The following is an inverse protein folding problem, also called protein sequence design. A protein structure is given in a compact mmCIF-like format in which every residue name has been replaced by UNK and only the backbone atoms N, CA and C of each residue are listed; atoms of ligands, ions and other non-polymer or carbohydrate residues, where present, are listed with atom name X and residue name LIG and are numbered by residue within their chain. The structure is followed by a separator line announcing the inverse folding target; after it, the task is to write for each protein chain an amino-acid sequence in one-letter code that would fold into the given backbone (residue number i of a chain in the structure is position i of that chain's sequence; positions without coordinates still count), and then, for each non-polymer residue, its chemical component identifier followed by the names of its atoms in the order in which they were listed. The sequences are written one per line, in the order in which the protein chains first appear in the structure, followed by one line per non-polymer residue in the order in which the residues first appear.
data_IF_088081616844
#
_entry.id   IF_088081616844
#
_cell.length_a   1.000
_cell.length_b   1.000
_cell.length_c   1.000
_cell.angle_alpha   90.00
_cell.angle_beta   90.00
_cell.angle_gamma   90.00
#
_symmetry.space_group_name_H-M   'P 1'
#
loop_
_entity.id
_entity.type
_entity.pdbx_description
1 polymer ?
#
# COMPACT_ATOMS: atom_id res chain seq x y z
N UNK A 1 12.83 13.19 -29.94
CA UNK A 1 13.14 12.58 -28.72
C UNK A 1 11.90 12.16 -27.56
N UNK A 2 11.85 10.89 -27.63
CA UNK A 2 10.30 10.66 -26.62
C UNK A 2 11.11 11.38 -25.76
N UNK A 3 9.49 11.60 -25.03
CA UNK A 3 9.87 11.78 -23.54
C UNK A 3 10.04 10.19 -22.90
N UNK A 4 10.87 10.33 -21.89
CA UNK A 4 10.67 8.82 -21.60
C UNK A 4 9.53 9.18 -20.59
N UNK A 5 8.68 8.00 -21.31
CA UNK A 5 7.31 7.57 -20.66
C UNK A 5 7.49 7.27 -18.78
N UNK A 6 6.83 8.27 -18.29
CA UNK A 6 6.92 8.37 -16.66
C UNK A 6 6.59 6.94 -16.41
N UNK A 7 7.70 6.42 -15.50
CA UNK A 7 6.98 5.14 -14.88
C UNK A 7 6.06 5.36 -13.77
N UNK A 8 4.93 4.16 -14.36
CA UNK A 8 3.58 4.23 -13.25
C UNK A 8 3.78 4.59 -11.70
N UNK A 9 3.46 5.27 -11.13
CA UNK A 9 3.42 5.75 -9.45
C UNK A 9 2.03 4.84 -8.84
N UNK A 10 2.57 3.90 -7.93
CA UNK A 10 1.23 3.46 -7.33
C UNK A 10 1.79 3.21 -5.91
N UNK A 11 0.24 3.80 -5.40
CA UNK A 11 0.39 3.89 -3.66
C UNK A 11 0.03 2.35 -3.52
N UNK A 12 0.51 2.04 -2.34
CA UNK A 12 0.68 0.27 -1.94
C UNK A 12 0.29 0.66 -0.21
N UNK A 13 -0.78 -0.56 0.29
CA UNK A 13 -0.79 -0.69 1.44
C UNK A 13 0.00 -1.75 2.18
N UNK A 14 -0.12 -1.98 3.74
CA UNK A 14 0.56 -3.08 3.74
C UNK A 14 0.38 -4.52 3.86
N UNK A 15 -0.69 -4.61 3.17
CA UNK A 15 -1.10 -6.07 2.44
C UNK A 15 -0.53 -6.54 1.43
N UNK A 16 0.21 -6.21 0.57
CA UNK A 16 1.15 -6.20 -0.14
C UNK A 16 2.25 -6.36 0.18
N UNK A 17 2.88 -5.92 1.39
CA UNK A 17 3.91 -6.45 1.72
C UNK A 17 3.87 -7.52 2.65
N UNK A 18 2.86 -7.77 3.58
CA UNK A 18 2.62 -8.56 4.44
C UNK A 18 2.11 -10.27 3.66
N UNK A 19 1.79 -9.98 2.56
CA UNK A 19 1.56 -11.30 1.78
C UNK A 19 3.30 -11.90 1.21
N UNK A 20 3.99 -11.31 0.82
CA UNK A 20 5.28 -11.76 1.23
C UNK A 20 6.41 -11.93 2.13
N UNK A 21 5.95 -11.15 2.84
CA UNK A 21 6.74 -10.86 3.97
C UNK A 21 6.23 -12.07 5.29
N UNK A 22 4.94 -12.48 5.65
CA UNK A 22 4.70 -12.87 6.34
C UNK A 22 3.41 -13.87 5.68
N UNK A 23 3.36 -14.00 4.44
CA UNK A 23 2.62 -14.97 3.76
C UNK A 23 1.09 -15.96 4.61
N UNK A 24 1.76 -16.75 5.90
CA UNK A 24 1.18 -17.37 6.48
C UNK A 24 0.25 -17.10 7.72
N UNK A 25 0.11 -15.73 7.66
CA UNK A 25 -0.07 -14.47 8.53
C UNK A 25 -1.52 -13.83 7.86
N UNK A 26 -1.57 -13.63 6.46
CA UNK A 26 -2.26 -13.35 5.58
C UNK A 26 -3.54 -14.39 5.14
N UNK A 27 -4.67 -14.15 4.66
CA UNK A 27 -6.28 -14.83 4.74
C UNK A 27 -5.95 -14.75 3.19
N UNK A 28 -5.14 -14.19 2.66
CA UNK A 28 -4.99 -13.69 0.91
C UNK A 28 -4.85 -15.22 0.02
N UNK A 29 -5.78 -15.09 -0.79
CA UNK A 29 -5.66 -16.02 -1.67
C UNK A 29 -4.25 -16.32 -2.59
N UNK A 30 -3.89 -17.25 -2.62
CA UNK A 30 -2.81 -17.59 -3.58
C UNK A 30 -1.74 -16.74 -4.53
N UNK A 31 -3.22 -15.99 -5.57
CA UNK A 31 -2.73 -15.67 -6.78
C UNK A 31 -2.83 -13.90 -6.46
N UNK A 32 -3.54 -13.72 -4.82
CA UNK A 32 -2.80 -12.23 -4.56
C UNK A 32 -1.41 -12.26 -3.97
N UNK A 33 -1.23 -13.36 -3.42
CA UNK A 33 0.26 -13.52 -3.05
C UNK A 33 1.49 -13.70 -4.08
N UNK A 34 0.86 -14.19 -4.81
CA UNK A 34 1.89 -13.92 -6.31
C UNK A 34 1.89 -13.02 -7.11
N UNK A 35 0.50 -11.99 -6.76
CA UNK A 35 0.37 -10.60 -7.48
C UNK A 35 1.33 -9.51 -6.40
N UNK A 36 1.27 -9.84 -5.39
CA UNK A 36 2.00 -8.69 -4.24
C UNK A 36 3.79 -9.13 -4.44
N UNK A 37 4.09 -10.38 -4.80
CA UNK A 37 5.13 -10.48 -4.88
C UNK A 37 5.60 -9.88 -6.55
N UNK A 38 4.93 -10.07 -7.37
CA UNK A 38 5.08 -9.27 -8.89
C UNK A 38 5.40 -7.81 -8.80
N UNK A 39 4.29 -6.88 -7.85
CA UNK A 39 4.35 -5.80 -7.45
C UNK A 39 5.54 -5.50 -7.17
N UNK A 40 5.74 -5.65 -6.13
CA UNK A 40 7.25 -5.37 -5.50
C UNK A 40 8.04 -5.86 -6.09
N UNK A 41 8.83 -7.01 -6.66
CA UNK A 41 9.48 -7.10 -7.82
C UNK A 41 9.74 -6.23 -8.89
N UNK A 42 8.57 -5.94 -9.18
CA UNK A 42 8.34 -4.40 -10.52
C UNK A 42 9.02 -3.25 -9.94
N UNK A 43 8.70 -2.85 -8.47
CA UNK A 43 9.09 -2.25 -7.62
C UNK A 43 10.76 -1.80 -7.40
N UNK A 44 11.15 -3.08 -7.03
CA UNK A 44 12.68 -3.59 -7.19
C UNK A 44 13.83 -3.43 -8.30
N UNK A 45 12.82 -3.87 -9.77
CA UNK A 45 13.16 -3.39 -10.84
C UNK A 45 12.72 -2.23 -11.48
N UNK A 46 12.51 -1.23 -10.69
CA UNK A 46 12.14 -0.02 -11.41
C UNK A 46 10.93 -0.17 -12.52
N UNK A 47 10.23 -0.75 -12.92
CA UNK A 47 9.25 -0.76 -13.90
C UNK A 47 8.10 0.16 -13.37
N UNK A 48 8.23 -0.10 -11.70
CA UNK A 48 6.80 0.84 -11.25
C UNK A 48 7.70 1.51 -9.97
N UNK A 49 7.18 2.79 -9.72
CA UNK A 49 7.28 3.35 -8.94
C UNK A 49 6.31 2.87 -7.61
N UNK A 50 6.71 2.99 -6.42
CA UNK A 50 5.70 2.95 -5.63
C UNK A 50 5.69 3.95 -4.38
N UNK A 51 4.79 4.41 -3.46
CA UNK A 51 4.64 5.54 -2.50
C UNK A 51 3.59 4.48 -1.15
N UNK A 52 3.99 5.09 -0.03
CA UNK A 52 3.51 4.37 0.83
C UNK A 52 3.36 5.32 2.08
N UNK A 53 2.55 5.56 3.01
CA UNK A 53 2.47 6.25 4.39
C UNK A 53 3.08 5.25 5.37
N UNK A 54 3.46 6.36 5.97
CA UNK A 54 4.68 5.93 7.53
C UNK A 54 3.80 4.94 8.29
N UNK A 55 2.18 4.88 8.16
CA UNK A 55 1.57 4.18 9.02
C UNK A 55 2.08 2.48 8.26
N UNK A 56 2.25 1.99 7.25
CA UNK A 56 2.27 0.66 6.78
C UNK A 56 3.18 0.10 7.88
N UNK A 57 4.13 0.69 7.99
CA UNK A 57 5.73 0.33 9.00
C UNK A 57 5.02 -0.15 10.23
N UNK A 58 3.61 0.50 11.00
CA UNK A 58 3.09 0.21 12.30
C UNK A 58 2.50 -0.92 12.10
N UNK A 59 1.84 -0.69 10.67
CA UNK A 59 0.81 -2.06 10.30
C UNK A 59 1.71 -3.45 10.56
N UNK A 60 2.85 -3.04 9.91
CA UNK A 60 3.52 -4.47 9.30
C UNK A 60 4.31 -4.90 11.02
N UNK A 61 4.90 -4.11 11.18
CA UNK A 61 5.08 -4.15 12.80
C UNK A 61 4.49 -5.13 13.60
N UNK A 62 3.18 -4.37 14.19
CA UNK A 62 1.63 -5.14 14.56
C UNK A 62 1.38 -6.59 14.34
N UNK A 63 1.67 -6.80 12.74
CA UNK A 63 1.43 -8.61 12.15
C UNK A 63 2.82 -9.33 12.97
N UNK A 64 3.84 -8.63 12.79
CA UNK A 64 5.10 -9.37 13.29
C UNK A 64 5.04 -9.64 14.95
N UNK A 65 4.47 -8.80 15.90
CA UNK A 65 4.31 -8.78 17.11
C UNK A 65 3.07 -9.89 17.61
N UNK A 66 2.31 -9.66 16.87
CA UNK A 66 0.73 -10.48 16.77
C UNK A 66 0.98 -11.96 16.98
N UNK A 67 1.95 -12.04 15.43
CA UNK A 67 2.42 -13.82 15.32
C UNK A 67 3.81 -14.15 15.64
N UNK A 68 4.28 -13.11 17.16
CA UNK A 68 5.43 -13.63 17.62
C UNK A 68 6.74 -13.95 16.18
N UNK A 69 7.16 -13.36 15.49
CA UNK A 69 7.43 -13.62 14.49
C UNK A 69 9.07 -12.07 14.78
N UNK A 70 10.11 -13.21 14.26
CA UNK A 70 11.51 -12.43 14.29
C UNK A 70 11.63 -11.99 12.82
N UNK A 71 12.57 -10.93 12.88
CA UNK A 71 12.90 -10.02 11.40
C UNK A 71 12.69 -8.89 11.09
N UNK A 72 11.59 -8.02 11.90
CA UNK A 72 10.80 -6.81 11.62
C UNK A 72 11.42 -5.96 10.81
N UNK A 73 13.22 -5.67 12.12
CA UNK A 73 14.07 -4.98 11.93
C UNK A 73 14.64 -4.52 10.70
N UNK A 74 14.81 -6.24 9.99
CA UNK A 74 15.50 -6.39 8.45
C UNK A 74 14.44 -6.39 7.65
N UNK A 75 12.98 -6.48 7.40
CA UNK A 75 12.17 -6.39 6.44
C UNK A 75 12.31 -4.79 6.71
N UNK A 76 12.23 -4.01 7.59
CA UNK A 76 11.54 -2.29 7.80
C UNK A 76 13.09 -1.47 7.07
N UNK A 77 14.22 -2.47 7.11
CA UNK A 77 15.41 -1.87 6.74
C UNK A 77 15.62 -2.43 5.32
N UNK A 78 14.97 -3.18 4.47
CA UNK A 78 14.56 -3.27 3.20
C UNK A 78 13.46 -2.26 2.63
N UNK A 79 12.68 -2.50 3.16
CA UNK A 79 11.39 -1.33 2.72
C UNK A 79 12.15 -0.05 2.57
N UNK A 80 12.78 0.05 3.52
CA UNK A 80 13.38 2.16 3.50
C UNK A 80 14.61 1.93 2.88
N UNK A 81 15.00 1.20 2.44
CA UNK A 81 16.26 0.94 1.21
C UNK A 81 15.72 1.20 0.39
N UNK A 82 14.63 0.29 -0.11
CA UNK A 82 13.99 0.25 -1.72
C UNK A 82 14.06 1.60 -2.57
N UNK A 83 14.94 1.94 -3.52
CA UNK A 83 15.30 3.27 -3.82
C UNK A 83 13.74 3.69 -4.80
N UNK A 84 13.24 2.76 -5.28
CA UNK A 84 12.14 3.18 -6.03
C UNK A 84 10.62 2.87 -5.53
N UNK A 85 10.50 3.04 -3.71
CA UNK A 85 9.60 2.84 -2.75
C UNK A 85 10.01 4.05 -2.03
N UNK A 86 9.12 5.04 -1.76
CA UNK A 86 9.00 6.35 -0.69
C UNK A 86 7.98 6.05 0.32
N UNK A 87 8.04 5.87 1.45
CA UNK A 87 7.41 5.63 3.09
C UNK A 87 7.47 7.00 3.33
N UNK A 88 6.32 8.15 3.28
CA UNK A 88 6.54 9.20 3.44
C UNK A 88 5.70 9.11 4.95
N UNK A 89 6.15 10.65 5.45
CA UNK A 89 5.80 10.93 6.92
C UNK A 89 4.56 11.51 7.09
N UNK A 90 3.38 11.16 8.18
CA UNK A 90 2.08 11.41 7.92
C UNK A 90 2.29 13.03 8.56
N UNK A 91 1.88 13.94 7.71
CA UNK A 91 1.99 15.49 8.10
C UNK A 91 0.36 15.42 8.28
N UNK A 92 0.03 16.50 9.04
CA UNK A 92 -0.67 17.31 9.75
C UNK A 92 -2.26 17.32 8.41
N UNK A 93 -1.47 17.53 6.68
CA UNK A 93 -2.46 17.97 5.81
C UNK A 93 -3.25 16.77 5.54
N UNK A 94 -2.30 15.49 5.72
CA UNK A 94 -2.54 14.15 5.33
C UNK A 94 -3.50 13.36 6.50
N UNK A 95 -3.53 13.83 7.25
CA UNK A 95 -3.89 13.43 8.81
C UNK A 95 -5.28 13.65 8.27
N UNK A 96 -5.53 15.02 8.43
CA UNK A 96 -7.13 15.58 8.11
C UNK A 96 -7.98 15.02 7.20
N UNK A 97 -6.83 15.11 5.84
CA UNK A 97 -7.06 14.60 4.46
C UNK A 97 -8.33 13.15 4.54
N UNK A 98 -7.37 12.23 5.55
CA UNK A 98 -7.82 10.90 5.76
C UNK A 98 -8.74 11.01 7.11
N UNK A 99 -8.73 11.98 7.22
CA UNK A 99 -10.69 11.89 8.48
C UNK A 99 -11.96 12.43 7.30
N UNK A 100 -11.51 13.32 6.84
CA UNK A 100 -12.36 13.39 5.68
C UNK A 100 -12.87 12.90 4.71
N UNK A 101 -11.60 11.81 3.80
CA UNK A 101 -11.92 10.23 3.01
C UNK A 101 -12.73 9.81 4.07
N UNK A 102 -12.61 9.06 5.39
CA UNK A 102 -13.00 8.41 6.25
C UNK A 102 -14.70 8.67 6.12
N UNK A 103 -15.01 10.14 6.39
CA UNK A 103 -16.24 10.42 6.17
C UNK A 103 -17.15 10.21 4.81
N UNK A 104 -16.37 10.50 3.81
CA UNK A 104 -16.80 10.31 2.47
C UNK A 104 -17.20 8.71 2.25
N UNK A 105 -16.05 7.84 2.60
CA UNK A 105 -16.31 6.76 2.09
C UNK A 105 -17.00 5.59 3.45
N UNK A 106 -17.04 6.13 4.71
CA UNK A 106 -17.45 4.77 5.24
C UNK A 106 -19.29 4.78 5.35
N UNK A 107 -19.69 3.33 5.73
CA UNK A 107 -20.86 3.10 5.62
C UNK A 107 -20.91 1.97 6.69
N UNK A 108 -22.18 1.84 6.46
CA UNK A 108 -22.68 0.42 7.80
C UNK A 108 -22.30 -1.01 6.73
N UNK A 109 -22.18 -0.73 5.65
CA UNK A 109 -21.77 -1.76 4.56
C UNK A 109 -19.88 -1.99 3.83
N UNK A 110 -19.34 -0.35 4.10
CA UNK A 110 -18.21 -0.03 4.74
C UNK A 110 -17.47 0.35 5.19
N UNK A 111 -16.45 -0.60 6.11
CA UNK A 111 -16.18 -0.76 6.79
C UNK A 111 -14.54 0.45 6.80
N UNK A 112 -14.56 1.22 5.65
CA UNK A 112 -13.60 2.35 5.84
C UNK A 112 -13.07 2.84 6.90
N UNK A 113 -11.81 2.47 7.26
CA UNK A 113 -11.17 2.64 8.18
C UNK A 113 -10.29 4.63 8.18
N UNK A 114 -9.47 4.75 9.10
CA UNK A 114 -9.18 6.14 9.28
C UNK A 114 -7.79 5.36 8.63
N UNK A 115 -7.12 4.62 8.98
CA UNK A 115 -5.58 4.14 8.01
C UNK A 115 -5.82 4.08 6.29
N UNK A 116 -7.31 3.61 6.26
CA UNK A 116 -7.58 3.52 5.30
C UNK A 116 -7.40 4.70 4.31
N UNK A 117 -8.06 5.54 4.97
CA UNK A 117 -8.11 7.17 4.63
C UNK A 117 -6.56 7.64 4.33
N UNK A 118 -5.64 6.96 5.41
CA UNK A 118 -4.05 7.45 5.54
C UNK A 118 -3.68 7.14 3.86
N UNK A 119 -3.83 6.20 3.27
CA UNK A 119 -3.08 5.29 2.71
C UNK A 119 -4.39 5.99 1.10
N UNK A 120 -5.24 6.48 0.65
CA UNK A 120 -5.82 7.37 -0.18
C UNK A 120 -5.31 8.81 0.26
N UNK A 121 -5.29 9.37 1.27
CA UNK A 121 -4.69 10.45 0.94
C UNK A 121 -3.11 11.07 0.74
N UNK A 122 -2.44 9.65 1.21
CA UNK A 122 -0.97 9.70 0.31
C UNK A 122 -0.90 9.24 -1.17
N UNK A 123 -1.65 8.60 -1.49
CA UNK A 123 -1.48 8.61 -3.54
C UNK A 123 -2.55 9.66 -3.94
N UNK A 124 -3.38 10.32 -3.35
CA UNK A 124 -4.28 11.15 -3.93
C UNK A 124 -3.00 12.42 -3.74
N UNK A 125 -2.44 12.87 -2.29
CA UNK A 125 -1.42 14.23 -2.69
C UNK A 125 -0.14 13.58 -3.44
N UNK A 126 0.16 12.69 -3.42
CA UNK A 126 1.64 11.93 -4.72
C UNK A 126 1.38 11.74 -5.70
N UNK A 127 -0.07 12.18 -6.39
CA UNK A 127 -0.66 11.94 -7.59
C UNK A 127 -0.24 10.74 -8.45
N UNK A 128 -0.82 9.63 -7.15
CA UNK A 128 -0.45 8.21 -8.01
C UNK A 128 -1.57 8.29 -9.26
N UNK A 129 -1.17 7.13 -10.26
CA UNK A 129 -2.00 6.68 -11.13
C UNK A 129 -2.59 5.51 -10.57
N UNK A 130 -2.27 4.82 -9.16
CA UNK A 130 -3.24 3.88 -9.06
C UNK A 130 -3.08 3.40 -7.26
N UNK A 131 -3.47 3.21 -6.94
CA UNK A 131 -3.59 2.36 -5.63
C UNK A 131 -3.69 0.96 -5.79
N UNK A 132 -2.90 0.09 -5.48
CA UNK A 132 -3.16 -1.06 -5.17
C UNK A 132 -2.79 -1.72 -4.23
N UNK A 133 -4.16 -2.42 -3.77
CA UNK A 133 -4.72 -3.24 -2.25
C UNK A 133 -5.29 -4.45 -2.68
N UNK A 134 -5.50 -5.45 -1.09
CA UNK A 134 -6.53 -6.72 -1.53
C UNK A 134 -7.67 -6.09 -0.68
N UNK A 135 -7.33 -5.22 0.05
CA UNK A 135 -8.67 -4.24 0.88
C UNK A 135 -10.01 -4.14 0.30
N UNK A 136 -11.16 -4.83 0.56
CA UNK A 136 -12.18 -4.37 -0.11
C UNK A 136 -12.53 -3.16 -0.29
N UNK A 137 -12.51 -2.08 1.17
CA UNK A 137 -12.85 -0.83 2.11
C UNK A 137 -11.96 0.01 0.63
N UNK A 138 -10.47 -0.13 0.03
CA UNK A 138 -9.72 0.59 -0.54
C UNK A 138 -10.41 0.63 -1.95
N UNK A 139 -10.89 -0.31 -2.43
CA UNK A 139 -11.07 -0.84 -3.48
C UNK A 139 -12.31 -0.32 -3.94
N UNK A 140 -13.34 0.30 -2.83
CA UNK A 140 -14.74 0.57 -3.08
C UNK A 140 -14.36 2.29 -3.72
N UNK A 141 -13.29 2.82 -3.88
CA UNK A 141 -13.17 4.23 -4.14
C UNK A 141 -13.33 4.35 -5.12
N UNK A 142 -13.90 5.74 -5.75
CA UNK A 142 -14.08 6.05 -6.89
C UNK A 142 -13.24 7.44 -6.93
N UNK A 143 -12.84 7.93 -6.51
CA UNK A 143 -11.24 9.35 -7.16
C UNK A 143 -9.68 8.78 -7.30
N UNK A 144 -9.75 7.40 -7.70
CA UNK A 144 -8.32 7.03 -7.57
C UNK A 144 -8.50 5.48 -8.10
N UNK A 145 -7.78 5.34 -9.26
CA UNK A 145 -7.79 4.21 -10.25
C UNK A 145 -6.79 2.80 -8.91
N UNK A 146 -7.79 1.69 -8.77
CA UNK A 146 -7.64 0.86 -7.89
C UNK A 146 -7.61 -0.55 -8.81
N UNK A 147 -6.30 -1.62 -8.07
CA UNK A 147 -6.00 -2.63 -8.83
C UNK A 147 -5.85 -3.83 -7.40
N UNK A 148 -6.47 -4.73 -7.76
CA UNK A 148 -5.90 -6.02 -6.89
C UNK A 148 -4.46 -6.64 -7.24
N UNK A 149 -3.72 -6.76 -6.69
CA UNK A 149 -2.41 -7.52 -6.62
C UNK A 149 -2.69 -8.35 -7.79
N UNK A 150 -3.25 -9.41 -7.83
CA UNK A 150 -3.47 -10.14 -8.85
C UNK A 150 -4.03 -9.59 -10.57
N UNK A 151 -4.63 -8.75 -10.39
CA UNK A 151 -4.58 -7.79 -11.55
C UNK A 151 -3.45 -7.55 -12.18
N UNK A 152 -2.38 -6.79 -11.55
CA UNK A 152 -1.42 -6.41 -11.73
C UNK A 152 -0.20 -7.38 -12.74
N UNK A 153 -0.19 -6.94 -14.24
CA UNK A 153 0.48 -7.81 -15.48
C UNK A 153 1.74 -7.20 -15.69
#
# INVERSE_FOLDING_TARGET
MSEPSSRPLACLDANIFLAVLIPEATRAPKDEIAGSARVLKAVEEGRLRGVSTAILLGEIRYVYLREDKAGFEIARAAIEAESNLRVLTITASLAIHAAELRRTYYSKKNAFSYNDGLYLATGLAERADLLITTDPHLLSVANLKTLRPSQYR
#
